data_IF_735468061061
#
_entry.id   IF_735468061061
#
_cell.length_a   1.000
_cell.length_b   1.000
_cell.length_c   1.000
_cell.angle_alpha   90.00
_cell.angle_beta   90.00
_cell.angle_gamma   90.00
#
_symmetry.space_group_name_H-M   'P 1'
#
loop_
_entity.id
_entity.type
_entity.pdbx_description
1 polymer ?
#
# COMPACT_ATOMS: atom_id res chain seq x y z
N UNK A 1 17.16 9.51 2.62
CA UNK A 1 17.45 7.98 3.34
C UNK A 1 16.18 7.17 3.06
N UNK A 2 16.25 5.89 2.45
CA UNK A 2 15.00 5.45 2.18
C UNK A 2 15.32 4.20 3.11
N UNK A 3 14.37 3.06 3.65
CA UNK A 3 14.29 1.98 4.33
C UNK A 3 13.19 1.24 4.22
N UNK A 4 12.98 -0.32 3.71
CA UNK A 4 12.37 -0.99 3.82
C UNK A 4 12.30 -2.21 4.32
N UNK A 5 12.17 -3.27 3.85
CA UNK A 5 12.10 -4.60 4.60
C UNK A 5 13.28 -5.73 3.68
N UNK A 6 13.27 -5.37 2.21
CA UNK A 6 14.02 -5.68 1.22
C UNK A 6 14.75 -4.61 1.12
N UNK A 7 16.59 -5.14 0.94
CA UNK A 7 17.57 -4.40 0.42
C UNK A 7 17.56 -3.79 -0.66
N UNK A 8 17.03 -4.43 -1.57
CA UNK A 8 17.07 -4.38 -3.40
C UNK A 8 15.73 -3.27 -3.93
N UNK A 9 14.61 -2.92 -2.95
CA UNK A 9 13.92 -2.20 -2.88
C UNK A 9 13.79 -0.89 -1.94
N UNK A 10 14.84 -1.15 -0.80
CA UNK A 10 15.90 0.21 -0.56
C UNK A 10 16.57 1.01 -1.38
N UNK A 11 17.06 -0.08 -2.17
CA UNK A 11 18.17 0.47 -3.37
C UNK A 11 17.06 1.30 -4.66
N UNK A 12 16.37 0.53 -4.99
CA UNK A 12 15.37 1.20 -6.11
C UNK A 12 15.44 2.57 -5.35
N UNK A 13 14.17 2.89 -4.50
CA UNK A 13 13.89 4.10 -3.51
C UNK A 13 15.17 4.94 -3.79
N UNK A 14 16.61 4.44 -3.01
CA UNK A 14 17.61 5.21 -3.63
C UNK A 14 17.92 5.97 -4.90
N UNK A 15 18.12 4.74 -5.88
CA UNK A 15 18.33 5.64 -7.22
C UNK A 15 17.31 6.36 -7.59
N UNK A 16 16.01 6.28 -7.07
CA UNK A 16 15.11 7.14 -7.52
C UNK A 16 15.39 8.79 -7.21
N UNK A 17 15.88 8.61 -5.66
CA UNK A 17 16.49 9.80 -5.28
C UNK A 17 17.51 10.78 -5.56
N UNK A 18 18.44 9.77 -6.30
CA UNK A 18 19.78 10.26 -6.63
C UNK A 18 19.86 10.32 -8.09
N UNK A 19 18.36 10.18 -8.90
CA UNK A 19 17.82 10.59 -10.20
C UNK A 19 17.44 12.21 -10.14
N UNK A 20 17.07 12.47 -8.52
CA UNK A 20 16.16 14.13 -8.36
C UNK A 20 14.94 14.03 -8.45
N UNK A 21 14.50 12.25 -8.14
CA UNK A 21 13.21 11.87 -7.61
C UNK A 21 12.74 12.50 -5.95
N UNK A 22 11.70 12.92 -5.74
CA UNK A 22 11.22 13.37 -4.38
C UNK A 22 10.94 11.98 -3.19
N UNK A 23 10.72 12.08 -2.21
CA UNK A 23 10.30 11.41 -1.20
C UNK A 23 9.38 10.25 -1.88
N UNK A 24 8.08 11.06 -2.41
CA UNK A 24 6.98 10.03 -3.32
C UNK A 24 7.39 9.32 -3.86
N UNK A 25 7.93 9.63 -5.11
CA UNK A 25 8.48 8.99 -6.35
C UNK A 25 9.43 7.96 -5.73
N UNK A 26 10.28 8.16 -4.90
CA UNK A 26 11.02 6.97 -4.07
C UNK A 26 10.60 6.12 -3.24
N UNK A 27 9.20 6.16 -2.86
CA UNK A 27 7.91 5.71 -2.03
C UNK A 27 7.54 4.73 -3.70
N UNK A 28 6.96 5.45 -3.80
CA UNK A 28 6.27 4.79 -5.01
C UNK A 28 7.18 3.55 -5.81
N UNK A 29 8.43 4.08 -6.21
CA UNK A 29 9.27 2.88 -6.73
C UNK A 29 9.79 1.79 -5.76
N UNK A 30 10.15 1.80 -4.68
CA UNK A 30 9.80 1.19 -3.93
C UNK A 30 9.12 0.25 -3.75
N UNK A 31 7.91 0.62 -3.83
CA UNK A 31 6.53 0.35 -3.21
C UNK A 31 5.99 -1.37 -4.05
N UNK A 32 6.57 -0.68 -5.73
CA UNK A 32 6.43 -1.84 -6.94
C UNK A 32 7.46 -2.46 -6.51
N UNK A 33 8.46 -2.13 -6.54
CA UNK A 33 9.42 -3.59 -6.07
C UNK A 33 9.23 -4.47 -4.65
N UNK A 34 8.45 -4.02 -4.06
CA UNK A 34 7.87 -5.03 -2.54
C UNK A 34 6.67 -5.24 -2.79
N UNK A 35 5.84 -5.11 -4.16
CA UNK A 35 5.04 -5.80 -4.78
C UNK A 35 5.61 -7.53 -5.61
N UNK A 36 6.68 -7.36 -6.31
CA UNK A 36 7.17 -8.38 -6.71
C UNK A 36 7.90 -8.96 -5.47
N UNK A 37 8.80 -8.58 -5.12
CA UNK A 37 9.86 -9.04 -3.94
C UNK A 37 9.79 -9.91 -2.55
N UNK A 38 7.98 -9.46 -1.99
CA UNK A 38 7.44 -9.78 -0.99
C UNK A 38 5.73 -9.84 -1.15
N UNK A 39 5.59 -10.65 -1.99
CA UNK A 39 4.56 -10.52 -3.01
C UNK A 39 3.37 -10.94 -1.92
N UNK A 40 3.39 -11.57 -1.03
CA UNK A 40 2.49 -12.27 0.75
C UNK A 40 2.58 -10.81 1.71
N UNK A 41 3.09 -10.06 1.21
CA UNK A 41 2.96 -8.68 2.03
C UNK A 41 2.79 -7.28 1.45
N UNK A 42 2.51 -6.89 0.18
CA UNK A 42 2.82 -5.76 -0.23
C UNK A 42 2.22 -6.69 -1.81
N UNK A 43 1.50 -5.95 -2.15
CA UNK A 43 0.80 -5.94 -4.11
C UNK A 43 -0.33 -4.43 -4.47
N UNK A 44 -0.54 -4.40 -5.65
CA UNK A 44 -1.59 -3.96 -6.20
C UNK A 44 -3.13 -4.23 -5.85
N UNK A 45 -2.78 -5.47 -5.15
CA UNK A 45 -4.61 -6.21 -4.80
C UNK A 45 -4.79 -5.92 -3.62
N UNK A 46 -4.11 -5.44 -2.94
CA UNK A 46 -4.12 -4.82 -1.71
C UNK A 46 -4.78 -3.62 -1.40
N UNK A 47 -4.31 -3.16 0.71
CA UNK A 47 -4.39 -2.07 1.16
C UNK A 47 -3.53 -1.02 1.14
N UNK A 48 -3.45 0.45 0.83
CA UNK A 48 -2.52 1.44 1.37
C UNK A 48 -3.00 2.54 1.65
N UNK A 49 -1.99 2.85 2.96
CA UNK A 49 -2.54 3.90 4.20
C UNK A 49 -0.97 4.49 4.18
N UNK A 50 -0.59 5.79 3.61
CA UNK A 50 0.43 6.45 3.86
C UNK A 50 0.24 7.86 4.64
N UNK A 51 1.18 7.95 5.40
CA UNK A 51 1.37 9.80 5.79
C UNK A 51 2.39 9.92 5.39
N UNK A 52 2.32 11.46 4.72
CA UNK A 52 2.91 12.27 3.82
C UNK A 52 3.33 13.56 4.67
N UNK A 53 4.28 13.99 4.94
CA UNK A 53 4.72 15.78 5.27
C UNK A 53 4.58 16.45 3.80
N UNK A 54 3.89 17.08 3.91
CA UNK A 54 3.76 18.72 2.51
C UNK A 54 4.75 19.26 3.18
N UNK A 55 6.03 19.67 2.68
CA UNK A 55 7.14 20.66 2.94
C UNK A 55 6.54 21.88 2.29
N UNK A 56 5.61 21.90 1.38
CA UNK A 56 5.18 23.49 0.68
C UNK A 56 3.92 24.07 1.59
N UNK A 57 2.80 22.94 2.32
CA UNK A 57 1.91 23.45 2.49
C UNK A 57 1.84 23.39 4.18
N UNK A 58 3.37 23.04 4.51
CA UNK A 58 3.55 22.28 6.04
C UNK A 58 2.42 22.11 6.84
N UNK A 59 1.68 20.55 5.99
CA UNK A 59 0.39 19.83 6.23
C UNK A 59 1.11 18.42 6.59
N UNK A 60 0.31 18.04 7.21
CA UNK A 60 0.35 16.14 7.29
C UNK A 60 -0.65 15.67 6.98
N UNK A 61 -0.48 14.74 5.55
CA UNK A 61 -1.59 14.74 4.86
C UNK A 61 -1.53 12.86 5.21
N UNK A 62 -2.73 12.64 5.44
CA UNK A 62 -3.39 11.14 5.54
C UNK A 62 -3.95 10.70 4.39
N UNK A 63 -3.70 9.41 3.78
CA UNK A 63 -3.91 9.26 2.48
C UNK A 63 -4.63 7.39 2.72
N UNK A 64 -6.34 7.40 2.69
CA UNK A 64 -5.96 6.13 3.14
C UNK A 64 -6.87 5.54 1.85
N UNK A 65 -5.87 4.44 1.01
CA UNK A 65 -6.50 3.56 -0.02
C UNK A 65 -6.65 2.30 0.35
N UNK A 66 -7.48 1.93 1.41
CA UNK A 66 -7.94 0.67 1.43
C UNK A 66 -9.10 0.78 0.84
N UNK A 67 -9.32 -0.66 0.22
CA UNK A 67 -10.44 -1.25 -0.52
C UNK A 67 -11.48 -1.17 0.12
N UNK A 68 -12.86 -1.29 -1.08
CA UNK A 68 -14.14 -1.34 -0.62
C UNK A 68 -14.83 -2.08 -0.86
N UNK A 69 -15.61 -2.34 -0.10
CA UNK A 69 -16.62 -3.43 -0.26
C UNK A 69 -16.98 -3.53 -1.48
N UNK A 70 -17.30 -4.50 -2.57
CA UNK A 70 -18.54 -4.49 -3.59
C UNK A 70 -19.82 -3.99 -3.32
N UNK A 71 -19.96 -3.16 -4.34
CA UNK A 71 -21.18 -2.41 -4.50
C UNK A 71 -22.49 -3.05 -3.81
N UNK A 72 -22.86 -4.44 -4.41
CA UNK A 72 -23.79 -5.01 -4.48
C UNK A 72 -23.94 -6.17 -3.44
N UNK A 73 -23.02 -6.07 -2.45
CA UNK A 73 -22.77 -7.06 -1.24
C UNK A 73 -23.35 -6.33 -0.24
N UNK A 74 -24.75 -7.49 -0.02
CA UNK A 74 -25.41 -7.12 1.71
C UNK A 74 -24.94 -7.77 2.30
N UNK A 75 -25.57 -7.46 3.39
CA UNK A 75 -25.67 -8.39 4.81
C UNK A 75 -26.22 -9.64 4.52
N UNK A 76 -27.56 -9.90 3.79
CA UNK A 76 -28.05 -11.02 3.36
C UNK A 76 -27.02 -11.97 2.89
N UNK A 77 -26.49 -11.53 2.12
CA UNK A 77 -25.49 -12.84 1.41
C UNK A 77 -25.21 -13.57 2.44
N UNK A 78 -24.13 -12.71 3.06
CA UNK A 78 -23.40 -13.50 4.23
C UNK A 78 -24.84 -14.63 4.78
N UNK A 79 -25.57 -14.16 5.67
CA UNK A 79 -26.77 -15.00 6.09
C UNK A 79 -27.18 -16.62 5.26
N UNK A 80 -27.15 -15.74 3.96
CA UNK A 80 -28.38 -16.94 3.01
C UNK A 80 -26.95 -17.98 3.03
N UNK A 81 -25.81 -17.36 2.74
CA UNK A 81 -25.36 -18.58 2.64
C UNK A 81 -24.05 -19.30 3.96
N UNK A 82 -24.72 -19.15 5.10
CA UNK A 82 -24.19 -19.30 6.46
C UNK A 82 -23.18 -18.97 6.93
N UNK A 83 -22.31 -17.85 6.13
CA UNK A 83 -20.59 -17.12 6.24
C UNK A 83 -21.23 -15.84 7.72
N UNK A 84 -20.24 -16.63 9.05
CA UNK A 84 -20.68 -16.09 9.98
C UNK A 84 -19.16 -15.19 10.43
N UNK A 85 -18.24 -15.48 9.79
CA UNK A 85 -16.83 -14.27 10.22
C UNK A 85 -16.62 -14.64 8.49
N UNK A 86 -14.91 -13.75 8.51
CA UNK A 86 -14.66 -13.65 7.67
C UNK A 86 -13.29 -14.90 7.35
N UNK A 87 -12.89 -15.42 6.35
CA UNK A 87 -12.45 -16.42 5.95
C UNK A 87 -10.78 -15.55 6.77
N UNK A 88 -9.84 -16.42 7.17
CA UNK A 88 -8.59 -16.36 8.03
C UNK A 88 -7.48 -16.54 6.64
N UNK A 89 -7.64 -17.20 5.94
CA UNK A 89 -7.09 -17.67 4.34
C UNK A 89 -7.61 -17.42 3.35
N UNK A 90 -7.92 -16.67 2.19
CA UNK A 90 -8.62 -17.04 0.55
C UNK A 90 -8.55 -18.43 0.41
#
# INVERSE_FOLDING_TARGET
MVATSQPLCTQVGLDVLKAGGNAIDAAIAANACLGLMEPTGNGIGGDLFAIVWDAEAEELVGLNASGRSPMDLTLDYFKENNIEAIPATG
#
